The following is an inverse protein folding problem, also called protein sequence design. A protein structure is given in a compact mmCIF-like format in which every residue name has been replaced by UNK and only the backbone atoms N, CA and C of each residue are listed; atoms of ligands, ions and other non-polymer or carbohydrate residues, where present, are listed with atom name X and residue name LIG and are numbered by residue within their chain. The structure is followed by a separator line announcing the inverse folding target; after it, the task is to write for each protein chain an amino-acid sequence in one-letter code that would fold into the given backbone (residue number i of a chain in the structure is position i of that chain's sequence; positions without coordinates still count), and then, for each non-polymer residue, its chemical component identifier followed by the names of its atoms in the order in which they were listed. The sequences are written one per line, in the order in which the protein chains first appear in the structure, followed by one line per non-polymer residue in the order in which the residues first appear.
data_IF_077184634080
#
_entry.id   IF_077184634080
#
_cell.length_a   1.000
_cell.length_b   1.000
_cell.length_c   1.000
_cell.angle_alpha   90.00
_cell.angle_beta   90.00
_cell.angle_gamma   90.00
#
_symmetry.space_group_name_H-M   'P 1'
#
loop_
_entity.id
_entity.type
_entity.pdbx_description
1 polymer ?
#
# COMPACT_ATOMS: atom_id res chain seq x y z
N UNK A 1 17.02 -21.02 6.53
CA UNK A 1 16.86 -19.47 6.25
C UNK A 1 15.65 -19.33 5.28
N UNK A 2 14.67 -18.91 6.00
CA UNK A 2 13.38 -18.18 4.78
C UNK A 2 13.82 -17.71 4.18
N UNK A 3 13.89 -18.07 2.62
CA UNK A 3 13.76 -16.85 1.32
C UNK A 3 12.78 -15.68 1.90
N UNK A 4 13.65 -14.40 2.18
CA UNK A 4 12.79 -13.60 2.08
C UNK A 4 12.62 -13.01 0.53
N UNK A 5 11.94 -13.59 0.48
CA UNK A 5 11.46 -12.71 -1.39
C UNK A 5 10.44 -11.94 -1.25
N UNK A 6 11.38 -10.58 -1.63
CA UNK A 6 11.08 -9.13 -1.58
C UNK A 6 9.67 -9.09 -2.68
N UNK A 7 9.03 -9.05 -2.23
CA UNK A 7 7.45 -8.56 -2.91
C UNK A 7 7.07 -7.84 -4.17
N UNK A 8 7.17 -8.10 -4.71
CA UNK A 8 6.70 -7.91 -6.42
C UNK A 8 5.36 -6.94 -6.36
N UNK A 9 5.75 -6.08 -7.27
CA UNK A 9 3.97 -5.05 -7.41
C UNK A 9 2.63 -5.80 -7.08
N UNK A 10 3.09 -7.02 -8.21
CA UNK A 10 1.49 -7.82 -8.00
C UNK A 10 0.87 -8.46 -6.69
N UNK A 11 2.69 -8.63 -5.52
CA UNK A 11 1.79 -9.35 -3.97
C UNK A 11 1.76 -8.27 -3.52
N UNK A 12 2.49 -7.02 -3.39
CA UNK A 12 1.84 -5.58 -2.86
C UNK A 12 0.50 -5.89 -3.13
N UNK A 13 -0.10 -5.52 -4.43
CA UNK A 13 -1.39 -5.02 -4.56
C UNK A 13 -2.20 -6.01 -4.12
N UNK A 14 -1.92 -7.33 -4.05
CA UNK A 14 -2.54 -8.24 -3.41
C UNK A 14 -2.80 -8.36 -2.26
N UNK A 15 -1.93 -7.75 -1.47
CA UNK A 15 -2.18 -7.54 -0.11
C UNK A 15 -2.69 -6.23 0.42
N UNK A 16 -2.37 -5.42 -0.55
CA UNK A 16 -3.90 -4.17 -0.03
C UNK A 16 -4.85 -4.00 -0.95
N UNK A 17 -4.86 -5.07 -1.15
CA UNK A 17 -6.17 -5.06 -2.48
C UNK A 17 -6.58 -4.26 -3.07
N UNK A 18 -5.07 -3.85 -4.17
CA UNK A 18 -4.99 -3.11 -5.09
C UNK A 18 -4.56 -3.74 -5.98
N UNK A 19 -4.98 -3.29 -7.52
CA UNK A 19 -4.77 -4.23 -8.93
C UNK A 19 -3.00 -3.71 -8.97
N UNK A 20 -2.32 -4.83 -9.40
CA UNK A 20 -1.02 -4.47 -10.18
C UNK A 20 -0.62 -2.99 -10.65
N UNK A 21 -1.41 -3.05 -12.13
CA UNK A 21 -1.56 -1.72 -12.29
C UNK A 21 -1.64 -0.02 -11.61
N UNK A 22 -2.62 -0.32 -10.47
CA UNK A 22 -2.39 0.50 -9.72
C UNK A 22 -1.91 0.55 -8.64
N UNK A 23 -0.96 -0.07 -8.06
CA UNK A 23 0.25 0.33 -7.77
C UNK A 23 1.74 0.66 -8.32
N UNK A 24 1.60 -0.22 -9.76
CA UNK A 24 2.91 0.70 -10.84
C UNK A 24 2.08 2.09 -10.77
N UNK A 25 1.48 2.44 -11.47
CA UNK A 25 0.92 3.96 -11.53
C UNK A 25 1.73 4.42 -10.02
N UNK A 26 0.53 4.13 -8.83
CA UNK A 26 1.12 4.90 -7.78
C UNK A 26 2.82 4.71 -6.79
N UNK A 27 3.39 3.96 -7.38
CA UNK A 27 4.88 4.11 -6.89
C UNK A 27 5.47 5.31 -7.71
N UNK A 28 5.22 5.69 -9.12
CA UNK A 28 5.68 7.07 -9.66
C UNK A 28 4.41 8.37 -9.34
N UNK A 29 3.05 8.07 -9.07
CA UNK A 29 2.61 9.13 -8.66
C UNK A 29 2.51 9.58 -7.23
N UNK A 30 2.33 8.73 -6.34
CA UNK A 30 1.61 9.12 -4.62
C UNK A 30 2.38 7.87 -4.11
N UNK A 31 4.10 7.64 -4.12
CA UNK A 31 4.75 6.98 -3.35
C UNK A 31 4.45 7.07 -1.92
N UNK A 32 4.15 7.83 -1.61
CA UNK A 32 4.36 8.26 -0.23
C UNK A 32 3.11 7.28 0.80
N UNK A 33 1.92 7.17 -0.06
CA UNK A 33 0.83 5.86 -0.42
C UNK A 33 1.11 4.67 -0.34
N UNK A 34 2.44 4.16 -0.50
CA UNK A 34 3.18 2.72 -0.77
C UNK A 34 3.88 2.79 0.47
N UNK A 35 4.36 1.47 0.91
CA UNK A 35 5.60 1.16 2.01
C UNK A 35 6.92 1.35 0.86
N UNK A 36 7.81 1.92 1.91
CA UNK A 36 8.91 1.61 1.37
C UNK A 36 9.27 1.29 0.51
N UNK A 37 9.87 1.29 -0.48
CA UNK A 37 10.73 0.38 -1.36
C UNK A 37 11.97 0.12 -0.94
N UNK A 38 12.49 -0.89 -1.97
CA UNK A 38 14.00 -1.13 -1.57
C UNK A 38 14.44 -0.38 -2.53
N UNK A 39 15.67 0.39 -2.09
CA UNK A 39 16.64 1.28 -3.13
C UNK A 39 17.30 0.30 -3.84
N UNK A 40 17.99 0.43 -5.32
CA UNK A 40 19.12 0.26 -5.93
C UNK A 40 18.75 -0.99 -6.62
N UNK A 41 17.45 -1.60 -6.78
CA UNK A 41 17.15 -2.56 -7.60
C UNK A 41 16.26 -2.01 -8.65
N UNK A 42 16.61 -2.26 -9.96
CA UNK A 42 16.17 -1.97 -11.44
C UNK A 42 14.71 -2.25 -11.29
N UNK A 43 14.23 -3.06 -10.50
CA UNK A 43 12.41 -2.87 -10.17
C UNK A 43 11.61 -2.92 -8.77
N UNK A 44 10.78 -1.65 -8.73
CA UNK A 44 10.64 -1.93 -7.49
C UNK A 44 9.50 -3.20 -6.52
N UNK A 45 10.83 -3.13 -5.77
CA UNK A 45 10.47 -4.53 -4.90
C UNK A 45 10.24 -4.19 -3.32
N UNK A 46 9.46 -4.92 -2.42
CA UNK A 46 8.70 -4.66 -0.73
C UNK A 46 9.32 -5.43 -0.07
N UNK A 47 9.94 -5.12 0.78
CA UNK A 47 9.97 -6.14 2.06
C UNK A 47 8.86 -6.50 2.71
N UNK A 48 8.31 -7.85 2.42
CA UNK A 48 6.94 -8.19 3.59
C UNK A 48 7.03 -7.80 4.58
N UNK A 49 7.96 -7.88 5.40
CA UNK A 49 7.40 -7.27 7.01
C UNK A 49 7.46 -5.56 7.42
N UNK A 50 8.17 -4.79 6.28
CA UNK A 50 8.24 -3.41 6.49
C UNK A 50 6.65 -2.68 5.81
N UNK A 51 6.50 -3.81 4.45
CA UNK A 51 5.34 -3.93 4.00
C UNK A 51 3.68 -3.57 5.20
N UNK A 52 3.97 -5.00 5.81
CA UNK A 52 2.94 -5.05 7.26
C UNK A 52 3.35 -4.59 7.95
N UNK A 53 4.18 -3.93 8.42
CA UNK A 53 4.19 -2.70 9.60
C UNK A 53 3.81 -1.51 9.20
N UNK A 54 4.20 -0.73 7.89
CA UNK A 54 3.58 0.06 7.31
C UNK A 54 1.97 0.07 6.91
N UNK A 55 1.41 -0.96 6.64
CA UNK A 55 0.08 -1.20 6.51
C UNK A 55 -0.57 -1.32 8.02
N UNK A 56 -0.01 -1.95 9.47
CA UNK A 56 -1.04 -1.71 10.55
C UNK A 56 -0.29 0.15 10.87
N UNK A 57 0.57 0.65 10.48
CA UNK A 57 0.34 2.03 10.59
C UNK A 57 -0.05 3.14 10.03
N UNK A 58 -0.40 3.04 8.24
CA UNK A 58 -1.68 3.52 7.62
C UNK A 58 -2.95 3.20 7.78
N UNK A 59 -2.91 1.86 8.29
CA UNK A 59 -4.45 1.27 8.58
C UNK A 59 -5.29 2.17 9.89
N UNK A 60 -5.07 3.59 10.26
CA UNK A 60 -5.81 4.12 10.67
C UNK A 60 -7.04 4.20 9.81
N UNK A 61 -8.05 3.92 10.84
CA UNK A 61 -9.15 4.28 9.85
C UNK A 61 -9.75 4.87 9.31
N UNK A 62 -9.93 5.01 8.28
CA UNK A 62 -10.66 6.05 7.28
C UNK A 62 -11.69 7.08 8.32
N UNK A 63 -11.29 8.05 8.74
CA UNK A 63 -12.35 9.10 9.57
C UNK A 63 -13.64 8.89 8.63
N UNK A 64 -14.99 8.25 9.51
CA UNK A 64 -15.79 7.81 8.74
C UNK A 64 -16.54 8.83 7.96
N UNK A 65 -16.73 8.68 6.48
CA UNK A 65 -17.31 9.48 6.21
C UNK A 65 -18.76 9.63 6.72
N UNK A 66 -18.37 10.49 7.68
CA UNK A 66 -19.73 11.12 8.40
C UNK A 66 -20.29 11.82 7.45
N UNK A 67 -21.46 10.84 6.42
CA UNK A 67 -22.27 11.68 5.52
C UNK A 67 -22.65 13.03 6.13
N UNK A 68 -22.77 13.84 5.24
CA UNK A 68 -23.64 15.07 5.85
C UNK A 68 -25.02 14.80 5.91
N UNK A 69 -25.34 15.13 7.39
CA UNK A 69 -27.04 14.77 7.98
C UNK A 69 -27.46 15.28 7.21
N UNK A 70 -28.38 14.47 6.25
CA UNK A 70 -29.55 15.13 5.30
C UNK A 70 -30.39 15.62 6.53
N UNK A 71 -30.71 17.08 6.29
CA UNK A 71 -31.39 17.86 7.31
C UNK A 71 -32.90 17.97 6.98
N UNK A 72 -33.66 17.45 8.11
CA UNK A 72 -35.06 16.81 8.25
C UNK A 72 -35.61 18.15 7.91
N UNK A 73 -36.94 17.83 7.52
CA UNK A 73 -37.93 19.15 7.07
C UNK A 73 -39.36 17.81 6.93
#
# INVERSE_FOLDING_TARGET
MTDETLWTARELARFLGYCESTVSRMVTQEPDKLPPRVASLGRPRWVPEVAREWARQTSAPPRSRVGRPRNQR
#
